data_IF_672643408818
#
_entry.id   IF_672643408818
#
_cell.length_a   1.000
_cell.length_b   1.000
_cell.length_c   1.000
_cell.angle_alpha   90.00
_cell.angle_beta   90.00
_cell.angle_gamma   90.00
#
_symmetry.space_group_name_H-M   'P 1'
#
loop_
_entity.id
_entity.type
_entity.pdbx_description
1 polymer ?
#
# COMPACT_ATOMS: atom_id res chain seq x y z
N UNK A 1 -49.31 5.17 -23.83
CA UNK A 1 -49.76 4.44 -22.77
C UNK A 1 -48.25 3.50 -22.39
N UNK A 2 -47.99 3.30 -21.20
CA UNK A 2 -48.75 3.18 -19.70
C UNK A 2 -47.42 3.51 -18.85
N UNK A 3 -47.79 4.54 -17.62
CA UNK A 3 -46.89 4.90 -16.59
C UNK A 3 -47.34 3.54 -15.40
N UNK A 4 -46.36 2.75 -14.99
CA UNK A 4 -46.63 2.27 -13.72
C UNK A 4 -45.85 2.79 -12.82
N UNK A 5 -45.62 4.23 -11.68
CA UNK A 5 -45.27 4.32 -10.41
C UNK A 5 -45.94 3.34 -9.66
N UNK A 6 -45.10 3.11 -8.51
CA UNK A 6 -45.52 2.66 -7.18
C UNK A 6 -44.12 2.61 -6.79
N UNK A 7 -43.80 3.48 -5.70
CA UNK A 7 -43.67 3.98 -4.13
C UNK A 7 -43.68 2.34 -3.61
N UNK A 8 -42.26 2.68 -2.56
CA UNK A 8 -42.28 1.90 -1.47
C UNK A 8 -41.04 2.70 -0.82
N UNK A 9 -41.63 3.52 0.35
CA UNK A 9 -40.56 4.37 1.00
C UNK A 9 -40.40 3.28 2.41
N UNK A 10 -38.89 3.13 2.59
CA UNK A 10 -38.29 3.31 4.35
C UNK A 10 -37.97 3.67 4.72
N UNK A 11 -38.53 4.13 6.13
CA UNK A 11 -38.25 5.31 6.07
C UNK A 11 -36.80 3.85 7.75
N UNK A 12 -35.56 3.95 7.23
CA UNK A 12 -34.69 3.91 8.66
C UNK A 12 -34.36 5.23 9.27
N UNK A 13 -35.28 5.11 10.88
CA UNK A 13 -34.57 5.91 11.48
C UNK A 13 -33.25 5.51 12.56
N UNK A 14 -31.97 5.81 12.20
CA UNK A 14 -30.39 5.74 12.81
C UNK A 14 -30.49 6.76 14.09
N UNK A 15 -30.61 5.99 14.80
CA UNK A 15 -30.43 7.02 16.56
C UNK A 15 -29.03 7.06 16.60
N UNK A 16 -28.59 7.92 17.04
CA UNK A 16 -27.16 8.56 17.49
C UNK A 16 -26.73 7.73 18.31
N UNK A 17 -26.02 7.37 18.84
CA UNK A 17 -24.93 6.71 19.93
C UNK A 17 -24.30 7.18 20.16
N UNK A 18 -23.64 8.61 21.21
CA UNK A 18 -22.91 10.07 21.81
C UNK A 18 -21.87 9.25 21.92
N UNK A 19 -20.67 10.30 21.67
CA UNK A 19 -19.24 10.20 21.80
C UNK A 19 -18.86 10.41 23.37
N UNK A 20 -18.52 9.83 23.93
CA UNK A 20 -17.94 10.68 25.35
C UNK A 20 -16.28 10.51 24.98
N UNK A 21 -15.92 11.81 24.75
CA UNK A 21 -14.40 11.51 24.69
C UNK A 21 -13.31 11.33 25.86
N UNK A 22 -11.67 10.91 25.75
CA UNK A 22 -10.77 10.83 26.51
C UNK A 22 -10.57 12.07 27.12
N UNK A 23 -9.79 11.62 27.92
CA UNK A 23 -8.21 12.70 28.09
C UNK A 23 -8.66 13.11 30.12
N UNK A 24 -7.60 12.44 30.93
CA UNK A 24 -7.42 13.32 31.75
C UNK A 24 -6.04 12.61 32.37
N UNK A 25 -4.58 13.83 32.71
CA UNK A 25 -3.73 13.98 32.47
C UNK A 25 -2.74 14.14 33.93
N UNK A 26 -1.29 13.79 33.74
CA UNK A 26 -0.48 13.93 34.73
C UNK A 26 -0.31 13.51 36.09
N UNK A 27 0.54 13.22 36.33
CA UNK A 27 1.56 13.54 37.21
C UNK A 27 3.01 12.31 37.58
N UNK A 28 3.97 11.82 37.80
CA UNK A 28 4.86 12.38 38.88
C UNK A 28 4.75 12.24 40.09
N UNK A 29 5.45 11.16 41.05
CA UNK A 29 6.99 10.84 41.28
C UNK A 29 6.77 9.90 42.22
N UNK A 30 7.90 9.17 42.51
CA UNK A 30 8.61 9.43 43.43
C UNK A 30 9.76 7.75 43.50
N UNK A 31 11.06 8.12 43.80
CA UNK A 31 11.90 6.61 44.19
C UNK A 31 12.28 6.72 45.73
N UNK A 32 12.73 6.04 46.11
CA UNK A 32 12.93 4.51 46.79
C UNK A 32 13.73 5.04 48.37
N UNK A 33 14.34 3.53 49.08
CA UNK A 33 14.20 2.27 49.67
C UNK A 33 13.96 2.49 51.26
N UNK A 34 14.40 1.45 51.80
CA UNK A 34 15.62 0.27 52.17
C UNK A 34 15.64 -0.92 52.75
N UNK A 35 16.53 -1.84 52.16
CA UNK A 35 17.74 -2.10 52.62
C UNK A 35 17.71 -3.72 53.62
N UNK A 36 18.53 -4.48 52.83
CA UNK A 36 19.03 -5.73 53.51
C UNK A 36 18.58 -6.71 54.48
N UNK A 37 19.18 -8.19 53.78
CA UNK A 37 19.73 -8.88 55.08
C UNK A 37 20.48 -9.95 54.14
N UNK A 38 21.68 -10.56 54.54
CA UNK A 38 22.74 -11.11 54.10
C UNK A 38 22.76 -12.77 54.70
N UNK A 39 23.20 -13.90 54.38
CA UNK A 39 23.42 -15.08 53.87
C UNK A 39 23.25 -16.08 55.14
N UNK A 40 22.66 -17.24 54.13
CA UNK A 40 22.50 -18.75 54.46
C UNK A 40 23.59 -19.61 53.92
N UNK A 41 24.53 -20.51 54.95
CA UNK A 41 25.26 -21.31 54.41
C UNK A 41 24.21 -22.90 53.80
N UNK A 42 25.43 -23.38 53.28
CA UNK A 42 24.77 -24.95 52.83
C UNK A 42 24.63 -25.40 53.67
N UNK A 43 24.18 -27.00 53.25
CA UNK A 43 23.95 -28.60 53.73
C UNK A 43 23.15 -29.28 52.21
N UNK A 44 23.42 -30.77 52.39
CA UNK A 44 24.18 -31.29 51.67
C UNK A 44 24.12 -31.96 50.26
N UNK A 45 24.73 -32.22 49.58
CA UNK A 45 24.47 -32.99 48.14
C UNK A 45 24.31 -33.91 48.30
N UNK A 46 23.21 -34.77 47.56
CA UNK A 46 23.12 -35.77 47.46
C UNK A 46 23.36 -36.57 46.50
N UNK A 47 23.77 -38.01 45.61
CA UNK A 47 24.45 -38.54 44.66
C UNK A 47 23.86 -38.21 43.68
N UNK A 48 24.49 -37.32 42.47
CA UNK A 48 24.48 -37.20 41.31
C UNK A 48 24.16 -38.72 40.64
N UNK A 49 23.05 -38.73 39.92
CA UNK A 49 22.91 -39.82 39.05
C UNK A 49 23.05 -39.25 37.72
N UNK A 50 23.89 -39.90 36.78
CA UNK A 50 24.50 -39.35 35.38
C UNK A 50 24.00 -40.21 34.65
N UNK A 51 22.48 -38.77 34.23
CA UNK A 51 21.82 -39.10 33.30
C UNK A 51 22.54 -38.88 31.74
N UNK A 52 22.83 -39.83 31.28
CA UNK A 52 23.39 -39.81 29.93
C UNK A 52 22.83 -38.50 29.21
N UNK A 53 23.46 -37.65 28.75
CA UNK A 53 22.82 -36.73 27.63
C UNK A 53 22.36 -37.29 26.49
N UNK A 54 20.37 -37.40 26.19
CA UNK A 54 20.15 -37.53 24.74
C UNK A 54 20.89 -36.42 23.68
N UNK A 55 21.25 -36.84 22.80
CA UNK A 55 21.95 -35.49 21.56
C UNK A 55 20.48 -34.75 21.37
N UNK A 56 20.76 -33.32 21.59
CA UNK A 56 19.94 -32.13 21.68
C UNK A 56 20.24 -31.99 20.30
N UNK A 57 19.31 -31.99 19.41
CA UNK A 57 18.83 -31.39 18.14
C UNK A 57 19.18 -30.36 17.44
N UNK A 58 20.10 -29.72 17.02
CA UNK A 58 20.29 -28.60 16.68
C UNK A 58 19.22 -27.64 16.67
N UNK A 59 19.19 -26.76 17.88
CA UNK A 59 17.53 -25.97 17.61
C UNK A 59 17.76 -25.17 16.31
N UNK A 60 16.55 -25.08 15.41
CA UNK A 60 16.70 -24.11 14.34
C UNK A 60 16.52 -22.85 14.40
N UNK A 61 17.07 -21.91 14.25
CA UNK A 61 16.81 -20.93 14.40
C UNK A 61 15.33 -20.19 13.60
N UNK A 62 14.89 -19.86 15.77
CA UNK A 62 13.40 -18.84 15.56
C UNK A 62 13.21 -18.38 14.42
N UNK A 63 12.31 -17.91 13.70
CA UNK A 63 12.28 -16.95 13.24
C UNK A 63 11.25 -16.19 13.56
N UNK A 64 11.71 -14.68 14.03
CA UNK A 64 10.49 -13.67 14.69
C UNK A 64 9.66 -13.33 13.48
N UNK A 65 8.35 -13.98 14.01
CA UNK A 65 7.41 -13.82 13.08
C UNK A 65 7.06 -12.66 13.12
N UNK A 66 6.93 -12.10 14.07
CA UNK A 66 6.66 -10.51 14.13
C UNK A 66 7.29 -9.34 13.47
N UNK A 67 8.79 -9.98 13.65
CA UNK A 67 9.93 -9.18 12.51
C UNK A 67 9.98 -8.90 11.44
N UNK A 68 9.17 -10.09 10.98
CA UNK A 68 8.57 -10.75 9.38
C UNK A 68 7.65 -10.12 9.30
N UNK A 69 6.27 -9.72 9.68
CA UNK A 69 5.31 -9.29 9.42
C UNK A 69 6.02 -7.84 9.26
N UNK A 70 6.76 -7.03 10.48
CA UNK A 70 6.82 -5.64 10.39
C UNK A 70 7.63 -5.40 9.21
N UNK A 71 8.36 -5.89 8.70
CA UNK A 71 9.35 -5.87 7.45
C UNK A 71 7.97 -5.75 5.82
N UNK A 72 7.50 -6.59 5.76
CA UNK A 72 6.52 -6.72 5.07
C UNK A 72 5.03 -5.40 5.07
N UNK A 73 4.89 -5.50 6.06
CA UNK A 73 3.68 -4.06 6.20
C UNK A 73 4.96 -2.65 6.22
N UNK A 74 5.75 -2.82 6.52
CA UNK A 74 7.22 -1.29 6.28
C UNK A 74 6.79 -1.10 4.70
N UNK A 75 7.81 -1.95 3.93
CA UNK A 75 7.52 -2.50 2.71
C UNK A 75 6.35 -1.94 2.18
N UNK A 76 5.48 -2.44 2.26
CA UNK A 76 4.04 -2.00 1.42
C UNK A 76 3.20 -0.64 1.80
N UNK A 77 3.42 -0.39 2.84
CA UNK A 77 3.26 1.36 3.21
C UNK A 77 4.12 2.04 2.85
N UNK A 78 5.39 1.42 2.48
CA UNK A 78 6.03 3.18 2.13
C UNK A 78 5.75 2.68 0.34
N UNK A 79 5.74 1.90 0.05
CA UNK A 79 5.56 1.45 -1.65
C UNK A 79 4.34 2.17 -2.20
N UNK A 80 3.06 2.17 -1.25
CA UNK A 80 1.80 2.79 -1.40
C UNK A 80 1.83 4.46 -1.64
N UNK A 81 2.40 4.67 -0.34
CA UNK A 81 2.76 5.92 -0.02
C UNK A 81 3.62 6.65 -0.73
N UNK A 82 4.55 6.28 -1.39
CA UNK A 82 5.34 6.48 -2.86
C UNK A 82 4.90 7.01 -3.99
N UNK A 83 3.99 5.72 -4.05
CA UNK A 83 3.37 6.07 -5.72
C UNK A 83 1.98 6.16 -5.49
N UNK A 84 1.23 6.26 -4.97
CA UNK A 84 -0.40 6.59 -5.23
C UNK A 84 -0.52 8.01 -5.16
N UNK A 85 0.03 9.15 -4.47
CA UNK A 85 0.10 10.49 -4.48
C UNK A 85 -0.12 10.87 -6.09
N UNK A 86 1.46 10.39 -6.74
CA UNK A 86 1.74 10.82 -7.80
C UNK A 86 1.21 9.78 -8.84
N UNK A 87 0.45 9.10 -8.86
CA UNK A 87 -0.51 8.63 -9.70
C UNK A 87 -1.89 9.53 -9.82
N UNK A 88 -2.56 9.85 -8.38
CA UNK A 88 -3.46 10.59 -8.53
C UNK A 88 -3.61 12.25 -9.01
N UNK A 89 -1.81 12.95 -8.94
CA UNK A 89 -1.26 14.35 -9.39
C UNK A 89 -1.27 14.15 -11.03
N UNK A 90 -0.97 13.10 -11.30
CA UNK A 90 -1.06 12.55 -12.62
C UNK A 90 -2.38 12.54 -13.35
N UNK A 91 -3.19 11.70 -12.71
CA UNK A 91 -4.58 11.87 -13.44
C UNK A 91 -5.53 12.81 -13.28
N UNK A 92 -5.23 13.49 -12.51
CA UNK A 92 -5.91 15.13 -12.11
C UNK A 92 -5.38 16.02 -13.23
N UNK A 93 -3.72 15.94 -13.67
CA UNK A 93 -3.35 16.54 -14.66
C UNK A 93 -3.62 16.28 -15.53
N UNK A 94 -4.18 15.14 -16.54
CA UNK A 94 -4.34 14.43 -17.44
C UNK A 94 -5.95 14.74 -17.52
N UNK A 95 -6.63 14.77 -16.76
CA UNK A 95 -8.43 14.97 -16.83
C UNK A 95 -8.61 16.36 -17.24
N UNK A 96 -7.77 17.40 -16.54
CA UNK A 96 -8.11 19.26 -16.51
C UNK A 96 -8.26 19.69 -18.34
N UNK A 97 -7.78 19.22 -19.00
CA UNK A 97 -7.62 20.00 -20.41
C UNK A 97 -8.66 18.63 -21.34
N UNK A 98 -8.90 17.43 -20.97
CA UNK A 98 -9.72 16.68 -21.33
C UNK A 98 -11.23 17.12 -21.82
N UNK A 99 -12.41 17.24 -23.00
CA UNK A 99 -13.56 17.57 -23.10
C UNK A 99 -14.44 16.04 -22.47
N UNK A 100 -13.53 15.01 -22.40
CA UNK A 100 -14.59 13.68 -22.15
C UNK A 100 -13.43 13.07 -21.65
N UNK A 101 -12.97 12.35 -20.74
CA UNK A 101 -12.44 11.82 -20.08
C UNK A 101 -12.40 10.03 -20.49
N UNK A 102 -12.97 9.61 -20.96
CA UNK A 102 -13.79 8.27 -21.28
C UNK A 102 -13.26 7.97 -22.87
N UNK A 103 -13.78 9.23 -23.65
CA UNK A 103 -13.49 9.58 -24.92
C UNK A 103 -11.42 9.51 -25.22
N UNK A 104 -11.10 10.32 -24.28
CA UNK A 104 -9.99 11.02 -24.36
C UNK A 104 -9.87 12.12 -25.45
N UNK A 105 -8.27 12.48 -25.98
CA UNK A 105 -7.99 13.48 -26.80
C UNK A 105 -9.01 13.35 -28.54
N UNK A 106 -9.34 14.52 -28.63
CA UNK A 106 -10.29 14.12 -30.02
C UNK A 106 -9.74 15.14 -31.08
N UNK A 107 -7.98 15.39 -30.72
CA UNK A 107 -7.58 16.14 -32.07
C UNK A 107 -8.04 17.81 -32.19
N UNK A 108 -8.86 18.30 -31.48
CA UNK A 108 -9.66 19.66 -31.72
C UNK A 108 -9.31 20.31 -30.33
N UNK A 109 -8.49 20.11 -29.40
CA UNK A 109 -8.01 20.99 -28.05
C UNK A 109 -7.28 22.29 -28.16
N UNK A 110 -7.68 23.00 -27.46
CA UNK A 110 -7.40 24.13 -27.47
C UNK A 110 -5.70 24.36 -27.00
N UNK A 111 -5.92 23.54 -26.25
CA UNK A 111 -4.87 23.87 -24.63
C UNK A 111 -4.75 22.09 -24.41
N UNK A 112 -3.43 21.90 -24.91
CA UNK A 112 -2.97 20.21 -24.54
C UNK A 112 -1.85 20.58 -23.05
N UNK A 113 -2.29 20.02 -21.77
CA UNK A 113 -1.57 19.97 -20.61
C UNK A 113 -0.90 19.07 -20.30
N UNK A 114 -0.93 17.74 -21.19
CA UNK A 114 -0.05 16.71 -20.60
C UNK A 114 -0.71 16.21 -19.65
N UNK A 115 -0.09 15.50 -18.91
CA UNK A 115 0.00 14.25 -17.78
C UNK A 115 1.17 14.57 -17.08
N UNK A 116 1.43 14.24 -15.58
CA UNK A 116 2.93 14.10 -15.16
C UNK A 116 2.99 12.70 -14.65
N UNK A 117 4.44 12.82 -15.52
CA UNK A 117 5.40 11.71 -15.01
C UNK A 117 5.34 11.07 -13.56
N UNK A 118 5.79 9.98 -13.63
CA UNK A 118 6.19 9.34 -12.30
C UNK A 118 7.63 9.03 -12.19
N UNK A 119 8.36 8.89 -11.24
CA UNK A 119 9.60 8.42 -11.35
C UNK A 119 9.54 7.27 -11.38
N UNK A 120 10.31 6.83 -12.21
CA UNK A 120 10.83 5.46 -12.97
C UNK A 120 11.61 4.73 -11.87
N UNK A 121 12.58 5.11 -10.96
CA UNK A 121 13.01 4.55 -9.98
C UNK A 121 12.12 4.56 -9.09
N UNK A 122 11.62 5.15 -8.44
CA UNK A 122 10.47 5.03 -7.15
C UNK A 122 9.46 3.45 -8.02
N UNK A 123 9.19 3.34 -9.45
CA UNK A 123 8.45 2.14 -9.88
C UNK A 123 9.17 1.08 -9.30
N UNK A 124 10.31 1.11 -10.18
CA UNK A 124 11.45 -0.29 -10.11
C UNK A 124 12.01 -0.43 -8.80
N UNK A 125 12.21 0.51 -7.56
CA UNK A 125 12.64 0.25 -6.64
C UNK A 125 11.41 -0.45 -5.57
N UNK A 126 9.92 0.07 -6.04
CA UNK A 126 8.53 -0.28 -4.97
C UNK A 126 8.48 -1.67 -5.50
N UNK A 127 8.65 -2.44 -7.14
CA UNK A 127 8.50 -3.81 -7.40
C UNK A 127 9.45 -4.66 -6.98
N UNK A 128 10.73 -4.10 -6.96
CA UNK A 128 11.73 -4.70 -6.42
C UNK A 128 11.56 -5.36 -4.73
N UNK A 129 10.79 -3.97 -3.93
CA UNK A 129 11.13 -4.16 -2.75
C UNK A 129 9.71 -5.26 -2.20
N UNK A 130 8.60 -4.97 -2.98
CA UNK A 130 7.86 -5.68 -2.55
C UNK A 130 7.98 -7.78 -3.32
N UNK A 131 8.12 -7.69 -4.20
CA UNK A 131 8.96 -8.71 -4.06
C UNK A 131 9.68 -9.45 -3.45
N UNK A 132 10.30 -9.22 -2.94
CA UNK A 132 11.65 -9.50 -2.24
C UNK A 132 10.63 -9.32 -0.70
N UNK A 133 9.91 -8.72 -0.04
CA UNK A 133 8.95 -8.92 0.88
C UNK A 133 8.07 -10.44 0.84
N UNK A 134 7.38 -10.26 -0.24
CA UNK A 134 6.62 -11.77 -0.33
C UNK A 134 7.31 -12.84 -0.61
N UNK A 135 8.59 -12.66 -0.61
CA UNK A 135 9.85 -14.05 -0.38
C UNK A 135 9.67 -14.34 0.97
N UNK A 136 9.50 -13.14 1.86
CA UNK A 136 9.63 -13.75 3.12
C UNK A 136 9.10 -14.34 4.30
N UNK A 137 9.32 -15.34 4.81
CA UNK A 137 9.03 -16.99 5.06
C UNK A 137 8.57 -16.19 7.33
N UNK A 138 7.08 -16.35 7.60
CA UNK A 138 6.40 -17.14 6.98
C UNK A 138 5.37 -16.24 5.78
N UNK A 139 4.73 -16.72 5.15
CA UNK A 139 3.67 -15.77 4.33
C UNK A 139 2.47 -15.58 4.74
N UNK A 140 2.42 -13.79 4.42
CA UNK A 140 1.26 -13.20 4.94
C UNK A 140 0.02 -12.98 4.25
N UNK A 141 -0.82 -14.14 3.66
CA UNK A 141 -1.95 -14.18 2.55
C UNK A 141 -2.74 -13.61 3.52
N UNK A 142 -4.06 -13.01 3.27
CA UNK A 142 -3.86 -12.47 1.53
C UNK A 142 -3.16 -11.27 1.33
N UNK A 143 -2.54 -10.96 2.45
CA UNK A 143 -2.15 -9.11 2.46
C UNK A 143 -1.06 -9.46 1.13
N UNK A 144 -0.21 -10.06 1.30
CA UNK A 144 0.86 -10.32 0.03
C UNK A 144 0.39 -10.33 -1.38
N UNK A 145 -0.98 -10.99 -1.52
CA UNK A 145 -1.29 -11.03 -2.43
C UNK A 145 -1.90 -9.77 -3.14
N UNK A 146 -2.51 -9.01 -2.01
CA UNK A 146 -2.68 -7.36 -2.77
C UNK A 146 -1.58 -6.48 -3.12
N UNK A 147 -0.57 -6.88 -2.28
CA UNK A 147 0.42 -5.93 -2.29
C UNK A 147 1.45 -6.22 -3.64
N UNK A 148 1.49 -7.60 -4.28
CA UNK A 148 1.68 -8.11 -5.42
C UNK A 148 0.61 -7.40 -6.63
N UNK A 149 -0.69 -7.30 -6.30
CA UNK A 149 -1.53 -7.16 -6.95
C UNK A 149 -1.38 -5.66 -7.61
N UNK A 150 -1.31 -4.65 -6.15
CA UNK A 150 -1.06 -3.55 -6.01
C UNK A 150 0.30 -2.73 -7.06
N UNK A 151 1.24 -3.53 -6.62
CA UNK A 151 2.21 -2.69 -7.55
C UNK A 151 2.33 -3.73 -8.80
N UNK A 152 1.82 -4.28 -9.32
CA UNK A 152 1.55 -4.94 -10.54
C UNK A 152 1.10 -3.64 -12.08
N UNK A 153 -0.28 -3.43 -10.79
CA UNK A 153 -0.94 -2.34 -11.47
C UNK A 153 -0.64 -1.09 -11.38
N UNK A 154 0.26 -0.65 -10.61
CA UNK A 154 1.00 0.39 -10.66
C UNK A 154 1.88 0.78 -11.53
N UNK A 155 2.69 -0.46 -11.36
CA UNK A 155 3.70 -0.65 -12.47
C UNK A 155 3.42 -0.20 -14.22
N UNK A 156 2.53 -1.23 -14.15
CA UNK A 156 1.89 -0.98 -15.76
C UNK A 156 1.54 0.13 -15.94
N UNK A 157 0.53 0.98 -14.54
CA UNK A 157 0.10 2.11 -15.11
C UNK A 157 0.85 3.55 -14.96
N UNK A 158 2.03 3.27 -14.18
CA UNK A 158 2.95 4.31 -14.23
C UNK A 158 3.97 4.07 -15.43
N UNK A 159 4.59 3.11 -15.50
CA UNK A 159 5.12 3.09 -17.74
C UNK A 159 3.83 3.46 -18.69
N UNK A 160 2.97 3.08 -18.90
CA UNK A 160 1.93 4.12 -19.27
C UNK A 160 1.83 5.79 -19.40
N UNK A 161 1.88 6.14 -17.84
CA UNK A 161 1.93 8.02 -17.59
C UNK A 161 3.59 8.25 -17.88
N UNK A 162 4.08 7.67 -18.18
CA UNK A 162 5.72 7.92 -18.50
C UNK A 162 5.62 8.10 -19.99
N UNK A 163 4.96 7.58 -20.72
CA UNK A 163 5.00 7.12 -21.97
C UNK A 163 4.06 8.42 -22.85
N UNK A 164 3.27 8.49 -21.85
CA UNK A 164 1.94 9.57 -22.29
C UNK A 164 3.05 11.18 -21.72
N UNK A 165 3.52 11.24 -20.92
CA UNK A 165 4.13 12.25 -20.23
C UNK A 165 5.36 12.46 -21.66
N UNK A 166 5.92 11.51 -21.77
CA UNK A 166 6.83 11.63 -23.12
C UNK A 166 6.41 12.08 -23.96
N UNK A 167 5.15 11.71 -24.62
CA UNK A 167 4.76 12.11 -25.69
C UNK A 167 3.74 14.01 -25.64
N UNK A 168 3.23 14.22 -24.91
CA UNK A 168 3.00 15.06 -24.78
C UNK A 168 4.22 16.18 -24.18
N UNK A 169 4.76 16.34 -23.47
CA UNK A 169 6.43 17.32 -23.55
C UNK A 169 6.98 16.96 -24.80
N UNK A 170 7.16 15.89 -25.65
CA UNK A 170 7.91 16.64 -26.91
C UNK A 170 6.96 16.82 -27.68
N UNK A 171 5.82 17.04 -27.70
CA UNK A 171 4.38 17.82 -28.22
C UNK A 171 4.86 16.95 -29.79
N UNK A 172 4.87 15.53 -29.86
CA UNK A 172 4.65 15.06 -30.82
C UNK A 172 2.98 14.89 -31.20
N UNK A 173 2.41 14.65 -30.29
CA UNK A 173 0.80 15.41 -30.79
C UNK A 173 0.47 16.24 -32.15
N UNK A 174 1.11 17.19 -31.93
CA UNK A 174 1.15 18.35 -33.33
C UNK A 174 1.17 17.39 -34.41
N UNK A 175 2.18 16.42 -34.61
CA UNK A 175 2.80 15.88 -35.86
C UNK A 175 2.06 14.80 -36.27
N UNK A 176 1.61 13.99 -35.40
CA UNK A 176 0.48 12.75 -35.85
C UNK A 176 -1.12 12.91 -35.44
N UNK A 177 -1.26 14.20 -34.88
CA UNK A 177 -2.81 14.97 -35.18
C UNK A 177 -3.26 13.72 -34.06
N UNK A 178 -2.74 13.58 -32.74
CA UNK A 178 -3.15 12.58 -31.50
C UNK A 178 -2.97 11.26 -31.79
N UNK A 179 -3.03 10.91 -33.12
CA UNK A 179 -3.28 9.42 -33.06
C UNK A 179 -2.50 8.66 -32.39
N UNK A 180 -1.10 8.63 -31.86
CA UNK A 180 -0.08 8.21 -30.43
C UNK A 180 -1.73 8.25 -29.09
N UNK A 181 -1.67 9.73 -29.27
CA UNK A 181 -2.54 10.09 -27.91
C UNK A 181 -3.89 9.10 -27.66
N UNK A 182 -4.70 9.26 -28.65
CA UNK A 182 -5.55 8.63 -28.64
C UNK A 182 -5.47 6.83 -28.78
N UNK A 183 -4.23 6.51 -28.96
CA UNK A 183 -3.95 5.09 -28.55
C UNK A 183 -3.39 4.70 -27.48
N UNK A 184 -2.27 5.79 -26.91
CA UNK A 184 -2.18 5.51 -25.08
C UNK A 184 -3.60 5.70 -24.48
N UNK A 185 -4.38 6.71 -25.15
CA UNK A 185 -5.29 7.30 -24.05
C UNK A 185 -6.03 5.29 -23.52
N UNK A 186 -6.50 4.47 -24.68
CA UNK A 186 -7.10 3.58 -24.77
C UNK A 186 -6.23 2.51 -23.56
N UNK A 187 -5.10 2.64 -23.89
CA UNK A 187 -4.26 1.83 -23.05
C UNK A 187 -4.03 2.35 -21.41
N UNK A 188 -3.69 3.55 -21.35
CA UNK A 188 -4.12 4.21 -20.16
C UNK A 188 -5.20 3.63 -18.99
N UNK A 189 -6.82 3.48 -20.26
CA UNK A 189 -7.87 3.49 -19.44
C UNK A 189 -8.12 2.01 -18.88
N UNK A 190 -7.57 1.37 -19.77
CA UNK A 190 -7.35 -0.65 -19.41
C UNK A 190 -6.63 -0.37 -18.19
N UNK A 191 -5.19 0.02 -17.71
CA UNK A 191 -3.95 0.18 -17.27
C UNK A 191 -5.35 0.77 -15.07
N UNK A 192 -5.77 1.97 -15.86
CA UNK A 192 -6.51 2.30 -14.92
C UNK A 192 -7.70 1.34 -14.24
N UNK A 193 -8.54 0.97 -14.97
CA UNK A 193 -9.39 -0.43 -14.73
C UNK A 193 -9.03 -1.30 -13.45
N UNK A 194 -7.37 -1.74 -13.75
CA UNK A 194 -6.98 -2.62 -13.58
C UNK A 194 -6.38 -2.29 -11.83
N UNK A 195 -5.79 -0.83 -11.74
CA UNK A 195 -5.28 -0.76 -10.87
C UNK A 195 -6.56 -0.25 -9.61
N UNK A 196 -7.42 0.52 -10.40
CA UNK A 196 -8.81 1.30 -8.81
C UNK A 196 -9.34 0.31 -8.71
N UNK A 197 -9.26 -1.30 -8.14
CA UNK A 197 -9.50 -2.10 -7.40
C UNK A 197 -8.51 -2.62 -6.04
N UNK A 198 -7.07 -2.19 -6.26
CA UNK A 198 -6.06 -2.72 -5.40
C UNK A 198 -5.55 -0.80 -4.63
N UNK A 199 -6.00 0.26 -5.43
CA UNK A 199 -5.61 1.21 -4.76
C UNK A 199 -6.09 1.85 -3.55
N UNK A 200 -7.20 1.33 -3.22
CA UNK A 200 -8.27 1.58 -2.18
C UNK A 200 -7.94 1.17 -0.45
#
# INVERSE_FOLDING_TARGET
MKRNLLSSAIIVAIMALGLTGCDDKKAETETPPPANSQPAAPAPEAPVAKAEAKPETPAQPVVDEQAVFDEKMDVYIKCYNKLQIPVQRSLARYVDWLKDFKQGPTGEERTVYGIYGISESNLAECEKGVKSAVALTPALQPIDGVAVSYIDAAVALGNTINEMDKYYTQENYKDDAFAKGKTLHQTFLKNLEAFEPVAG
#
